data_IF_083156382941
#
_entry.id   IF_083156382941
#
_cell.length_a   1.000
_cell.length_b   1.000
_cell.length_c   1.000
_cell.angle_alpha   90.00
_cell.angle_beta   90.00
_cell.angle_gamma   90.00
#
_symmetry.space_group_name_H-M   'P 1'
#
loop_
_entity.id
_entity.type
_entity.pdbx_description
1 polymer ?
#
# COMPACT_ATOMS: atom_id res chain seq x y z
N UNK A 1 -18.99 45.08 1.43
CA UNK A 1 -18.02 44.43 0.71
C UNK A 1 -17.90 42.79 1.99
N UNK A 2 -18.14 41.64 1.46
CA UNK A 2 -18.67 41.01 2.04
C UNK A 2 -16.94 40.21 2.33
N UNK A 3 -16.20 39.55 3.44
CA UNK A 3 -14.45 39.41 3.49
C UNK A 3 -13.91 38.57 2.52
N UNK A 4 -15.01 37.90 1.93
CA UNK A 4 -14.59 37.20 0.45
C UNK A 4 -14.03 37.98 -0.67
N UNK A 5 -15.15 39.48 -0.63
CA UNK A 5 -14.60 40.30 -1.78
C UNK A 5 -13.49 40.66 -1.24
N UNK A 6 -13.03 41.33 0.16
CA UNK A 6 -11.95 42.32 0.49
C UNK A 6 -10.64 41.05 0.49
N UNK A 7 -10.69 39.97 0.70
CA UNK A 7 -9.51 38.89 -0.14
C UNK A 7 -9.24 38.96 -1.33
N UNK A 8 -10.20 38.85 -2.31
CA UNK A 8 -9.72 39.43 -3.25
C UNK A 8 -8.76 40.53 -3.96
N UNK A 9 -8.98 41.26 -3.83
CA UNK A 9 -9.01 42.79 -4.03
C UNK A 9 -6.82 42.91 -3.62
N UNK A 10 -6.11 43.23 -4.86
CA UNK A 10 -4.79 43.52 -4.60
C UNK A 10 -4.83 44.90 -4.31
N UNK A 11 -4.08 45.53 -3.67
CA UNK A 11 -3.68 47.17 -3.25
C UNK A 11 -3.66 47.81 -4.10
N UNK A 12 -3.93 47.66 -5.70
CA UNK A 12 -4.09 48.44 -6.72
C UNK A 12 -5.82 48.41 -7.07
N UNK A 13 -6.56 47.70 -6.06
CA UNK A 13 -7.86 47.59 -6.64
C UNK A 13 -8.15 46.50 -7.58
N UNK A 14 -7.63 45.95 -8.30
CA UNK A 14 -7.79 44.96 -9.17
C UNK A 14 -8.69 43.35 -8.22
N UNK A 15 -9.33 43.08 -8.65
CA UNK A 15 -10.11 41.78 -8.03
C UNK A 15 -9.10 40.85 -9.10
N UNK A 16 -8.81 40.02 -8.94
CA UNK A 16 -8.04 38.78 -9.37
C UNK A 16 -8.83 38.04 -9.81
N UNK A 17 -9.53 37.14 -10.75
CA UNK A 17 -9.75 35.90 -10.74
C UNK A 17 -9.49 34.37 -10.23
N UNK A 18 -9.85 33.26 -10.54
CA UNK A 18 -8.85 32.06 -9.98
C UNK A 18 -7.98 31.68 -10.95
N UNK A 19 -8.34 31.70 -12.36
CA UNK A 19 -7.57 31.68 -13.73
C UNK A 19 -6.48 31.92 -13.65
N UNK A 20 -5.97 33.63 -13.81
CA UNK A 20 -5.65 34.37 -13.14
C UNK A 20 -4.59 34.58 -12.10
N UNK A 21 -5.08 34.27 -10.95
CA UNK A 21 -4.31 33.67 -9.56
C UNK A 21 -3.33 32.49 -9.97
N UNK A 22 -4.49 31.55 -10.39
CA UNK A 22 -3.55 30.01 -10.77
C UNK A 22 -2.47 30.17 -11.80
N UNK A 23 -2.74 30.65 -13.22
CA UNK A 23 -1.35 30.93 -14.12
C UNK A 23 -0.52 32.05 -13.24
N UNK A 24 -0.50 32.76 -12.72
CA UNK A 24 0.11 33.71 -11.78
C UNK A 24 1.22 33.44 -10.80
N UNK A 25 0.44 32.54 -9.74
CA UNK A 25 0.70 32.09 -8.70
C UNK A 25 0.93 30.38 -8.47
N UNK A 26 0.80 29.98 -9.34
CA UNK A 26 0.90 28.55 -9.56
C UNK A 26 2.09 28.20 -11.18
N UNK A 27 2.97 27.76 -10.63
CA UNK A 27 3.90 27.03 -12.12
C UNK A 27 3.01 26.01 -12.49
N UNK A 28 3.37 25.66 -13.59
CA UNK A 28 1.94 24.56 -14.64
C UNK A 28 1.82 23.23 -14.33
N UNK A 29 3.20 22.60 -13.78
CA UNK A 29 3.05 21.46 -13.17
C UNK A 29 2.41 21.50 -11.51
N UNK A 30 1.94 22.71 -11.12
CA UNK A 30 1.16 22.62 -9.70
C UNK A 30 0.01 22.65 -10.24
N UNK A 31 -0.54 23.87 -11.00
CA UNK A 31 -1.95 23.97 -11.71
C UNK A 31 -2.58 22.09 -11.86
N UNK A 32 -1.62 21.87 -12.65
CA UNK A 32 -1.94 20.15 -12.35
C UNK A 32 -2.67 19.32 -11.52
N UNK A 33 -2.02 20.05 -10.51
CA UNK A 33 -2.43 18.93 -9.18
C UNK A 33 -3.52 19.03 -8.63
N UNK A 34 -4.86 19.34 -9.46
CA UNK A 34 -6.04 18.88 -8.84
C UNK A 34 -6.85 17.63 -8.91
N UNK A 35 -7.60 17.44 -8.11
CA UNK A 35 -8.04 15.95 -8.53
C UNK A 35 -8.93 15.56 -6.96
N UNK A 36 -10.02 15.36 -6.78
CA UNK A 36 -10.87 15.06 -5.41
C UNK A 36 -10.29 13.39 -5.25
N UNK A 37 -9.50 12.83 -4.46
CA UNK A 37 -9.43 11.50 -4.10
C UNK A 37 -10.89 11.11 -4.83
N UNK A 38 -11.01 9.64 -5.05
CA UNK A 38 -12.35 8.79 -5.48
C UNK A 38 -12.85 8.34 -3.91
N UNK A 39 -12.12 8.01 -3.13
CA UNK A 39 -12.58 7.34 -2.10
C UNK A 39 -12.53 8.10 -0.92
N UNK A 40 -12.36 9.26 -0.94
CA UNK A 40 -12.73 10.37 0.07
C UNK A 40 -13.83 10.76 -0.64
N UNK A 41 -14.53 10.73 -1.86
CA UNK A 41 -15.20 11.27 -2.26
C UNK A 41 -16.29 10.49 -1.67
N UNK A 42 -16.58 8.87 -2.36
CA UNK A 42 -17.69 8.01 -1.98
C UNK A 42 -17.95 7.64 -0.53
N UNK A 43 -16.46 8.32 0.50
CA UNK A 43 -16.90 7.97 1.54
C UNK A 43 -17.61 8.93 2.70
N UNK A 44 -17.17 10.35 1.55
CA UNK A 44 -18.10 11.59 2.32
C UNK A 44 -19.77 11.26 2.24
N UNK A 45 -20.09 10.85 0.96
CA UNK A 45 -21.49 10.28 0.32
C UNK A 45 -22.14 9.31 1.41
N UNK A 46 -21.31 8.26 1.52
CA UNK A 46 -21.50 7.39 3.08
C UNK A 46 -21.93 8.48 4.08
N UNK A 47 -20.68 9.27 4.87
CA UNK A 47 -21.28 10.06 5.68
C UNK A 47 -22.50 10.76 5.76
N UNK A 48 -22.87 11.48 4.92
CA UNK A 48 -23.85 12.72 4.46
C UNK A 48 -25.40 11.57 4.78
N UNK A 49 -25.37 10.07 3.84
CA UNK A 49 -26.44 8.97 3.98
C UNK A 49 -26.96 8.73 5.03
N UNK A 50 -25.63 8.45 6.02
CA UNK A 50 -25.19 7.74 7.51
C UNK A 50 -26.16 8.98 8.53
N UNK A 51 -25.75 10.22 8.18
CA UNK A 51 -25.88 11.79 9.03
C UNK A 51 -28.16 11.78 8.87
N UNK A 52 -28.09 11.70 7.26
CA UNK A 52 -29.39 11.23 7.07
C UNK A 52 -30.47 10.47 7.89
N UNK A 53 -29.73 9.65 8.51
CA UNK A 53 -30.59 8.55 9.33
C UNK A 53 -30.34 7.06 8.29
N UNK A 54 -29.82 7.30 6.96
CA UNK A 54 -29.67 5.96 6.25
C UNK A 54 -29.63 4.49 6.97
N UNK A 55 -30.09 3.40 6.61
CA UNK A 55 -29.18 2.17 6.83
C UNK A 55 -28.26 2.14 6.07
N UNK A 56 -27.31 2.90 5.92
CA UNK A 56 -25.97 2.76 5.14
C UNK A 56 -24.92 2.39 5.19
N UNK A 57 -24.41 1.00 4.55
CA UNK A 57 -23.52 0.25 4.70
C UNK A 57 -21.69 0.96 4.37
N UNK A 58 -21.00 0.50 4.82
CA UNK A 58 -19.44 1.38 4.22
C UNK A 58 -18.57 0.77 3.47
N UNK A 59 -18.20 0.49 2.55
CA UNK A 59 -17.96 -0.19 2.15
C UNK A 59 -16.56 0.20 0.91
N UNK A 60 -16.15 1.57 1.60
CA UNK A 60 -15.24 2.43 0.91
C UNK A 60 -13.61 2.78 1.41
N UNK A 61 -13.56 2.79 3.07
CA UNK A 61 -12.01 3.12 3.66
C UNK A 61 -11.63 1.81 3.67
N UNK A 62 -10.02 2.10 3.76
CA UNK A 62 -8.76 1.28 4.08
C UNK A 62 -8.71 1.20 5.07
N UNK A 63 -9.97 1.34 6.62
CA UNK A 63 -9.43 1.34 7.96
C UNK A 63 -10.27 0.14 8.27
N UNK A 64 -9.72 -0.82 9.19
CA UNK A 64 -10.40 -1.68 9.64
C UNK A 64 -11.19 -1.17 10.81
N UNK A 65 -12.47 -1.31 11.04
CA UNK A 65 -13.71 -1.19 11.98
C UNK A 65 -13.96 -2.62 12.36
N UNK A 66 -14.23 -2.14 13.96
CA UNK A 66 -14.90 -3.18 14.45
C UNK A 66 -16.66 -3.36 14.20
N UNK A 67 -17.11 -4.42 14.62
CA UNK A 67 -18.49 -4.70 14.14
C UNK A 67 -19.56 -3.36 14.91
N UNK A 68 -19.18 -2.96 15.65
CA UNK A 68 -19.51 -1.66 16.37
C UNK A 68 -19.66 -0.55 15.43
N UNK A 69 -18.89 -0.02 14.35
CA UNK A 69 -18.36 0.61 13.42
C UNK A 69 -17.58 1.80 14.08
N UNK A 70 -16.45 1.46 15.23
CA UNK A 70 -15.52 2.12 15.81
C UNK A 70 -14.25 1.39 14.93
N UNK A 71 -13.32 2.54 15.13
CA UNK A 71 -12.17 1.89 14.31
C UNK A 71 -11.37 0.67 15.75
N UNK A 72 -11.16 -0.73 14.55
CA UNK A 72 -9.98 -1.51 15.48
C UNK A 72 -9.07 -1.11 15.55
N UNK A 73 -8.31 -0.94 16.95
CA UNK A 73 -7.22 -0.87 17.55
C UNK A 73 -7.03 -1.38 18.41
N UNK A 74 -5.40 -1.76 18.21
CA UNK A 74 -5.10 -2.99 18.76
C UNK A 74 -4.79 -2.87 20.92
N UNK A 75 -5.34 -3.12 21.63
CA UNK A 75 -5.33 -2.47 22.84
C UNK A 75 -3.95 -2.73 23.31
N UNK A 76 -3.17 -3.69 23.33
CA UNK A 76 -1.66 -3.75 23.47
C UNK A 76 -1.08 -2.56 22.79
N UNK A 77 -1.10 -2.28 21.48
CA UNK A 77 -0.63 -1.14 20.76
C UNK A 77 -0.50 0.44 21.36
N UNK A 78 -2.26 0.57 21.81
CA UNK A 78 -2.34 1.65 22.27
C UNK A 78 -2.34 2.11 23.63
N UNK A 79 -2.30 0.71 24.41
CA UNK A 79 -1.88 0.64 25.85
C UNK A 79 -0.43 1.04 25.94
N UNK A 80 0.78 0.14 24.94
CA UNK A 80 2.04 0.46 25.37
C UNK A 80 2.54 1.99 24.56
N UNK A 81 1.85 2.68 23.70
CA UNK A 81 2.14 3.91 23.17
C UNK A 81 1.55 4.91 24.18
N UNK A 82 0.70 4.42 25.08
CA UNK A 82 0.47 5.68 26.18
C UNK A 82 1.64 5.53 27.32
N UNK A 83 2.68 4.39 27.46
CA UNK A 83 3.19 4.08 28.65
C UNK A 83 4.32 4.47 28.22
N UNK A 84 4.66 4.97 26.76
CA UNK A 84 5.92 5.30 26.74
C UNK A 84 6.77 6.59 27.09
N UNK A 85 8.11 7.00 27.76
CA UNK A 85 8.35 7.75 28.25
C UNK A 85 8.02 8.85 27.50
N UNK A 86 8.81 9.79 28.18
CA UNK A 86 8.52 11.93 27.81
C UNK A 86 9.58 11.69 26.77
N UNK A 87 10.32 11.34 26.78
CA UNK A 87 11.76 11.26 25.81
C UNK A 87 11.64 10.84 24.52
N UNK A 88 10.82 9.87 24.41
CA UNK A 88 10.20 8.49 23.51
C UNK A 88 9.24 9.96 22.32
N UNK A 89 8.43 10.78 23.51
CA UNK A 89 7.27 11.10 22.71
C UNK A 89 7.82 12.57 22.09
N UNK A 90 9.05 13.02 23.15
CA UNK A 90 9.45 14.60 22.79
C UNK A 90 11.08 14.94 21.94
N UNK A 91 11.90 13.82 21.97
CA UNK A 91 13.22 13.96 21.30
C UNK A 91 13.01 13.16 20.24
N UNK A 92 13.50 13.77 19.31
CA UNK A 92 14.09 13.30 17.96
C UNK A 92 14.59 11.89 17.73
N UNK A 93 13.86 11.40 16.82
CA UNK A 93 14.80 9.88 16.36
C UNK A 93 16.14 10.29 15.22
N UNK A 94 16.50 9.33 15.81
CA UNK A 94 17.99 9.66 14.70
C UNK A 94 17.68 9.48 13.51
N UNK A 95 18.16 10.40 12.36
CA UNK A 95 17.78 9.99 10.91
C UNK A 95 17.24 8.48 9.90
N UNK A 96 17.89 7.66 10.10
CA UNK A 96 17.83 6.26 9.93
C UNK A 96 16.84 5.32 10.16
N UNK A 97 16.34 6.07 11.71
CA UNK A 97 15.14 5.42 12.82
C UNK A 97 16.32 4.58 13.81
N UNK A 98 15.44 4.95 14.99
CA UNK A 98 16.06 3.83 16.02
C UNK A 98 17.04 2.65 15.81
N UNK A 99 18.04 2.16 15.97
CA UNK A 99 18.26 1.17 15.87
C UNK A 99 17.86 -0.52 16.05
N UNK A 100 17.36 -0.19 16.67
CA UNK A 100 16.26 -1.77 17.38
C UNK A 100 14.82 -1.59 16.66
N UNK A 101 14.37 -0.37 15.53
CA UNK A 101 13.33 -0.57 15.41
C UNK A 101 14.12 -0.85 13.55
N UNK A 102 15.38 -0.37 13.68
CA UNK A 102 15.60 -1.32 12.32
C UNK A 102 16.13 -2.56 11.79
N UNK A 103 16.47 -3.00 12.88
CA UNK A 103 16.39 -4.72 13.09
C UNK A 103 15.23 -5.37 12.94
N UNK A 104 14.15 -4.61 13.41
CA UNK A 104 12.89 -5.75 13.80
C UNK A 104 12.17 -5.48 12.40
N UNK A 105 11.91 -4.49 12.01
CA UNK A 105 11.10 -4.10 10.55
C UNK A 105 11.72 -5.20 9.73
N UNK A 106 13.24 -5.61 9.41
CA UNK A 106 13.36 -6.58 8.50
C UNK A 106 13.21 -7.85 8.50
N UNK A 107 13.00 -7.96 10.55
CA UNK A 107 12.69 -9.82 10.63
C UNK A 107 10.64 -9.45 10.69
N UNK A 108 10.36 -8.41 10.83
CA UNK A 108 8.51 -8.11 10.35
C UNK A 108 8.41 -8.31 8.90
N UNK A 109 9.26 -7.98 8.05
CA UNK A 109 9.23 -8.42 6.48
C UNK A 109 9.69 -9.59 5.83
N UNK A 110 10.59 -10.02 6.62
CA UNK A 110 11.11 -11.65 5.85
C UNK A 110 10.70 -12.67 7.10
N UNK A 111 10.52 -12.66 8.29
CA UNK A 111 10.86 -13.70 9.37
C UNK A 111 11.80 -14.91 8.98
N UNK A 112 11.30 -15.77 9.03
CA UNK A 112 12.75 -16.77 9.84
C UNK A 112 13.70 -16.45 8.03
N UNK A 113 13.18 -16.51 6.96
CA UNK A 113 13.90 -15.90 5.70
C UNK A 113 15.09 -15.09 5.88
N UNK A 114 14.65 -14.03 6.54
CA UNK A 114 16.24 -13.17 6.83
C UNK A 114 17.13 -13.92 7.03
N UNK A 115 17.21 -14.60 8.09
CA UNK A 115 18.77 -15.26 8.79
C UNK A 115 19.04 -16.35 7.46
N UNK A 116 18.29 -16.61 6.72
CA UNK A 116 18.61 -17.68 5.57
C UNK A 116 19.46 -17.05 4.57
N UNK A 117 18.83 -15.60 4.27
CA UNK A 117 18.62 -14.98 3.19
C UNK A 117 20.64 -14.10 3.37
N UNK A 118 20.36 -14.14 4.94
CA UNK A 118 21.76 -12.94 4.99
C UNK A 118 22.96 -14.21 5.48
N UNK A 119 22.79 -15.37 5.61
CA UNK A 119 23.93 -16.86 5.45
C UNK A 119 24.00 -17.03 4.29
N UNK A 120 23.50 -16.63 3.21
CA UNK A 120 23.70 -16.38 2.33
C UNK A 120 24.66 -15.16 1.08
N UNK A 121 24.95 -14.26 1.96
CA UNK A 121 25.63 -12.96 2.01
C UNK A 121 24.89 -11.95 1.14
N UNK A 122 23.79 -11.82 1.17
CA UNK A 122 22.65 -10.98 0.91
C UNK A 122 22.56 -10.18 2.35
N UNK A 123 23.41 -8.91 2.09
CA UNK A 123 23.42 -7.87 3.14
C UNK A 123 21.73 -7.12 3.23
N UNK A 124 21.33 -7.00 4.29
CA UNK A 124 20.35 -5.98 4.39
C UNK A 124 20.45 -5.00 5.52
N UNK A 125 19.67 -3.71 5.04
CA UNK A 125 19.16 -2.79 5.87
C UNK A 125 17.76 -2.54 5.74
N UNK A 126 17.37 -1.43 6.81
CA UNK A 126 16.31 -0.47 6.82
C UNK A 126 16.33 0.79 7.14
N UNK A 127 15.45 1.75 6.70
CA UNK A 127 15.38 3.31 6.73
C UNK A 127 13.73 3.94 7.40
N UNK A 128 13.63 4.32 8.68
CA UNK A 128 12.44 4.84 8.66
C UNK A 128 12.02 5.65 7.62
N UNK A 129 10.52 5.60 7.59
CA UNK A 129 9.46 6.27 6.55
C UNK A 129 8.36 6.79 7.37
N UNK A 130 7.62 8.07 6.89
CA UNK A 130 6.74 8.36 7.28
C UNK A 130 5.17 7.17 6.47
N UNK A 131 5.38 6.43 6.88
CA UNK A 131 4.13 5.08 6.51
C UNK A 131 5.15 4.47 5.91
N UNK A 132 4.30 3.48 4.75
CA UNK A 132 4.79 2.95 3.58
C UNK A 132 4.67 3.35 2.41
N UNK A 133 3.74 4.64 2.45
CA UNK A 133 3.72 5.71 0.98
C UNK A 133 5.09 6.78 1.39
N UNK A 134 5.80 6.64 2.46
CA UNK A 134 7.36 7.38 2.45
C UNK A 134 8.53 6.57 1.77
N UNK A 135 8.32 5.27 2.00
CA UNK A 135 9.27 3.95 1.29
C UNK A 135 9.05 4.20 -0.24
N UNK A 136 7.65 3.91 -0.28
CA UNK A 136 7.46 4.17 -1.94
C UNK A 136 7.86 5.46 -2.40
N UNK A 137 7.43 6.34 -2.05
CA UNK A 137 7.95 7.94 -2.59
C UNK A 137 9.43 7.96 -2.73
N UNK A 138 10.57 7.47 -1.60
CA UNK A 138 11.63 7.34 -1.52
C UNK A 138 12.33 6.17 -2.89
N UNK A 139 11.03 5.18 -2.88
CA UNK A 139 12.30 4.18 -4.18
C UNK A 139 12.26 4.77 -5.37
N UNK A 140 10.68 5.33 -5.57
CA UNK A 140 10.05 6.14 -6.58
C UNK A 140 11.48 7.63 -7.18
N UNK A 141 11.56 8.33 -5.53
CA UNK A 141 12.43 9.21 -5.88
C UNK A 141 13.93 9.29 -6.38
N UNK A 142 14.32 8.54 -6.06
CA UNK A 142 15.95 7.68 -5.75
C UNK A 142 16.70 6.46 -7.04
N UNK A 143 15.33 6.11 -7.39
CA UNK A 143 15.76 4.91 -7.90
C UNK A 143 15.45 5.55 -10.07
N UNK A 144 14.69 6.19 -9.65
CA UNK A 144 14.01 6.47 -11.11
C UNK A 144 14.20 7.70 -11.20
N UNK A 145 14.40 8.57 -12.82
CA UNK A 145 14.61 9.76 -13.30
C UNK A 145 13.11 10.39 -13.43
N UNK A 146 13.08 11.89 -13.62
CA UNK A 146 12.19 12.73 -13.81
C UNK A 146 11.95 12.06 -15.35
N UNK A 147 11.00 11.28 -15.48
CA UNK A 147 10.37 11.22 -17.16
C UNK A 147 10.42 9.55 -17.90
N UNK A 148 10.96 8.83 -16.43
CA UNK A 148 11.29 7.25 -16.61
C UNK A 148 9.98 7.29 -16.36
N UNK A 149 9.88 5.62 -16.08
CA UNK A 149 8.11 5.20 -15.71
C UNK A 149 8.18 3.89 -14.60
N UNK A 150 7.62 3.61 -14.00
CA UNK A 150 7.85 2.78 -12.98
C UNK A 150 6.56 1.78 -13.31
N UNK A 151 6.86 0.44 -12.82
CA UNK A 151 6.01 -0.85 -13.26
C UNK A 151 4.97 -1.08 -12.14
N UNK A 152 3.66 -1.42 -12.78
CA UNK A 152 2.59 -1.45 -11.59
C UNK A 152 1.77 -2.81 -12.48
N UNK A 153 0.92 -3.33 -11.61
CA UNK A 153 0.07 -3.95 -11.98
C UNK A 153 -1.03 -3.27 -12.77
N UNK A 154 -2.02 -3.50 -13.34
CA UNK A 154 -2.92 -2.99 -13.75
C UNK A 154 -3.80 -2.16 -13.19
N UNK A 155 -4.26 -3.38 -12.15
CA UNK A 155 -5.11 -3.23 -11.00
C UNK A 155 -4.00 -2.91 -9.47
N UNK A 156 -3.79 -1.49 -9.06
CA UNK A 156 -3.25 -1.07 -7.95
C UNK A 156 -4.42 0.15 -7.47
N UNK A 157 -3.20 0.35 -6.45
CA UNK A 157 -3.80 1.53 -5.05
C UNK A 157 -3.28 2.86 -5.57
N UNK A 158 -4.63 3.28 -5.85
CA UNK A 158 -4.47 4.70 -6.65
C UNK A 158 -3.42 5.67 -6.84
N UNK A 159 -3.10 6.05 -5.16
CA UNK A 159 -1.91 6.94 -4.73
C UNK A 159 -0.42 6.59 -5.19
N UNK A 160 -0.44 4.89 -6.04
CA UNK A 160 0.79 4.79 -6.72
C UNK A 160 0.94 5.98 -8.15
N UNK A 161 0.06 6.42 -8.71
CA UNK A 161 0.07 6.95 -9.71
C UNK A 161 0.29 8.73 -8.85
N UNK A 162 -0.08 9.25 -7.87
CA UNK A 162 0.03 10.29 -7.39
C UNK A 162 1.46 10.42 -7.54
N UNK A 163 1.75 9.98 -6.27
CA UNK A 163 3.12 9.40 -5.73
C UNK A 163 4.18 9.62 -7.41
N UNK A 164 4.08 8.77 -8.17
CA UNK A 164 4.73 8.86 -9.51
C UNK A 164 4.76 9.73 -9.91
N UNK A 165 3.30 10.90 -9.65
CA UNK A 165 3.23 12.27 -10.54
C UNK A 165 3.99 13.20 -9.52
N UNK A 166 4.20 12.61 -8.16
CA UNK A 166 4.84 14.26 -7.74
C UNK A 166 6.29 13.45 -8.31
N UNK A 167 6.63 12.30 -7.96
CA UNK A 167 8.16 12.43 -8.43
C UNK A 167 8.76 12.55 -9.86
N UNK A 168 7.45 13.38 -10.90
CA UNK A 168 7.34 13.89 -12.26
C UNK A 168 8.19 11.96 -13.18
N UNK A 169 7.70 10.97 -12.77
CA UNK A 169 7.55 9.39 -13.26
C UNK A 169 6.36 9.48 -14.09
N UNK A 170 5.99 8.16 -15.04
CA UNK A 170 5.34 7.80 -15.46
C UNK A 170 4.54 6.63 -14.84
N UNK A 171 3.72 6.03 -15.45
CA UNK A 171 3.13 4.85 -15.01
C UNK A 171 2.84 3.52 -16.12
N UNK A 172 3.68 2.42 -16.26
CA UNK A 172 3.41 1.61 -16.91
C UNK A 172 3.05 0.44 -16.62
N UNK A 173 2.00 -0.40 -16.78
CA UNK A 173 1.01 -1.64 -16.23
C UNK A 173 1.14 -2.83 -17.34
N UNK A 174 1.36 -4.06 -16.55
CA UNK A 174 0.70 -5.40 -16.70
C UNK A 174 -0.11 -6.02 -16.75
N UNK A 175 -0.62 -6.87 -16.93
CA UNK A 175 -1.99 -7.59 -16.70
C UNK A 175 -2.16 -7.79 -14.97
N UNK A 176 -3.05 -8.16 -14.44
CA UNK A 176 -3.34 -8.48 -13.14
C UNK A 176 -3.20 -9.95 -12.54
N UNK A 177 -3.53 -10.87 -13.83
CA UNK A 177 -3.04 -12.35 -13.87
C UNK A 177 -2.93 -12.62 -15.23
N UNK A 178 -2.61 -14.17 -15.79
CA UNK A 178 -3.22 -14.70 -17.20
C UNK A 178 -4.02 -14.94 -17.17
N UNK A 179 -4.35 -15.96 -18.37
CA UNK A 179 -5.12 -16.78 -18.29
C UNK A 179 -5.61 -18.14 -17.59
N UNK A 180 -4.60 -18.87 -17.04
CA UNK A 180 -5.02 -19.85 -16.23
C UNK A 180 -3.77 -19.58 -14.88
N UNK A 181 -2.94 -18.73 -14.88
CA UNK A 181 -1.79 -18.06 -13.67
C UNK A 181 -1.96 -16.64 -12.72
N UNK A 182 -1.39 -16.96 -11.62
CA UNK A 182 -1.74 -15.30 -11.03
C UNK A 182 -0.93 -14.10 -11.41
N UNK A 183 0.33 -14.81 -12.82
CA UNK A 183 1.33 -14.08 -13.07
C UNK A 183 0.77 -14.41 -14.79
N UNK A 184 1.28 -13.39 -15.03
CA UNK A 184 1.00 -13.54 -17.00
C UNK A 184 2.67 -12.85 -17.04
N UNK A 185 3.44 -14.28 -17.19
CA UNK A 185 4.98 -14.36 -17.24
C UNK A 185 5.40 -13.26 -18.39
N UNK A 186 4.38 -13.73 -19.80
CA UNK A 186 5.23 -13.30 -21.01
C UNK A 186 4.99 -11.45 -21.26
N UNK A 187 3.35 -11.19 -20.44
CA UNK A 187 3.51 -9.53 -20.47
C UNK A 187 4.17 -9.16 -19.01
N UNK A 188 4.67 -9.49 -18.11
CA UNK A 188 5.70 -9.12 -17.12
C UNK A 188 7.07 -9.02 -18.05
N UNK A 189 7.32 -10.01 -18.50
CA UNK A 189 8.77 -10.21 -19.38
C UNK A 189 9.08 -9.21 -20.57
N UNK A 190 7.74 -8.74 -20.76
CA UNK A 190 7.11 -8.40 -22.47
C UNK A 190 7.93 -6.63 -21.65
N UNK A 191 7.09 -6.22 -21.02
CA UNK A 191 7.45 -4.78 -20.21
C UNK A 191 8.49 -4.73 -19.69
N UNK A 192 9.13 -5.09 -18.63
CA UNK A 192 10.47 -5.02 -18.44
C UNK A 192 11.42 -4.85 -19.50
N UNK A 193 11.55 -5.70 -20.26
CA UNK A 193 11.99 -5.94 -21.72
C UNK A 193 12.22 -4.34 -22.19
N UNK A 194 10.84 -3.94 -22.40
CA UNK A 194 10.35 -2.78 -23.09
C UNK A 194 10.67 -1.43 -21.96
N UNK A 195 10.68 -1.37 -20.83
CA UNK A 195 11.48 -0.38 -20.44
C UNK A 195 12.84 -0.31 -19.81
N UNK A 196 13.63 -1.24 -20.20
CA UNK A 196 14.77 -1.36 -20.43
C UNK A 196 15.48 -1.11 -21.41
N UNK A 197 14.68 -0.71 -22.81
CA UNK A 197 15.01 -0.18 -24.04
C UNK A 197 15.35 1.49 -23.68
N UNK A 198 14.19 2.09 -22.89
CA UNK A 198 13.72 3.68 -22.71
C UNK A 198 14.55 4.15 -21.75
N UNK A 199 14.93 3.42 -20.55
CA UNK A 199 15.47 3.95 -19.16
C UNK A 199 16.60 3.02 -18.57
N UNK A 200 17.17 3.16 -17.95
CA UNK A 200 18.72 2.78 -17.19
C UNK A 200 18.33 1.96 -15.70
N UNK A 201 17.25 2.24 -15.22
CA UNK A 201 16.92 1.74 -13.83
C UNK A 201 14.99 1.10 -14.09
N UNK A 202 14.86 -0.32 -13.93
CA UNK A 202 13.81 -0.57 -13.81
C UNK A 202 12.72 -0.82 -12.44
N UNK A 203 12.01 0.03 -11.85
CA UNK A 203 11.68 -0.19 -10.70
C UNK A 203 9.98 -0.84 -10.82
N UNK A 204 9.93 -2.21 -10.34
CA UNK A 204 7.86 -2.10 -9.96
C UNK A 204 8.03 -1.99 -8.42
N UNK A 205 6.29 -1.60 -8.40
CA UNK A 205 5.96 -1.93 -7.15
C UNK A 205 5.00 -2.96 -7.08
N UNK A 206 4.93 -3.95 -6.61
CA UNK A 206 4.42 -4.86 -6.55
C UNK A 206 3.85 -5.02 -4.79
N UNK A 207 2.26 -4.65 -4.77
CA UNK A 207 1.51 -4.93 -3.50
C UNK A 207 1.35 -6.26 -3.62
N UNK A 208 1.87 -7.00 -2.69
CA UNK A 208 1.62 -8.94 -2.17
C UNK A 208 2.10 -8.86 -0.80
N UNK A 209 1.37 -9.36 0.01
CA UNK A 209 0.39 -10.15 -0.01
C UNK A 209 -1.15 -9.42 0.15
N UNK A 210 -2.29 -9.52 0.20
CA UNK A 210 -3.34 -9.10 0.40
C UNK A 210 -3.68 -8.13 -0.33
N UNK A 211 -3.71 -7.81 -2.06
CA UNK A 211 -3.65 -7.29 -2.66
C UNK A 211 -4.34 -5.69 -2.64
N UNK A 212 -4.34 -4.44 -2.65
CA UNK A 212 -5.31 -3.38 -2.47
C UNK A 212 -5.59 -3.29 -4.07
N UNK A 213 -6.14 -3.17 -4.86
CA UNK A 213 -7.50 -2.85 -4.58
C UNK A 213 -8.59 -4.78 -4.56
N UNK A 214 -7.75 -6.12 -4.29
CA UNK A 214 -8.41 -6.87 -5.42
C UNK A 214 -8.69 -8.02 -3.85
N UNK A 215 -7.36 -7.74 -2.89
CA UNK A 215 -7.93 -9.01 -1.96
C UNK A 215 -7.04 -10.50 -2.32
N UNK A 216 -6.25 -10.22 -3.54
CA UNK A 216 -5.76 -11.14 -3.81
C UNK A 216 -4.28 -11.62 -3.40
N UNK A 217 -3.86 -12.56 -2.77
CA UNK A 217 -2.55 -13.07 -3.22
C UNK A 217 -1.82 -14.04 -3.56
N UNK A 218 -0.52 -13.48 -3.63
CA UNK A 218 0.30 -14.94 -4.74
C UNK A 218 0.41 -15.77 -4.10
N UNK A 219 0.66 -17.25 -5.20
CA UNK A 219 0.74 -18.37 -4.16
C UNK A 219 2.41 -18.36 -4.37
N UNK A 220 3.06 -19.27 -3.77
CA UNK A 220 4.52 -19.34 -3.40
C UNK A 220 5.24 -19.71 -5.17
N UNK A 221 4.52 -20.56 -5.57
CA UNK A 221 5.02 -20.50 -6.99
C UNK A 221 4.79 -19.11 -7.46
N UNK A 222 4.26 -18.70 -7.69
CA UNK A 222 3.96 -17.34 -8.50
C UNK A 222 4.79 -16.19 -8.14
N UNK A 223 4.92 -16.17 -6.63
CA UNK A 223 6.25 -15.13 -6.17
C UNK A 223 7.83 -15.53 -6.51
N UNK A 224 7.83 -16.82 -6.67
CA UNK A 224 9.13 -17.55 -7.05
C UNK A 224 9.77 -16.97 -8.68
N UNK A 225 8.60 -17.42 -9.39
CA UNK A 225 8.31 -16.76 -10.73
C UNK A 225 8.34 -15.41 -11.05
N UNK A 226 8.05 -14.63 -10.33
CA UNK A 226 7.78 -12.97 -10.08
C UNK A 226 9.74 -12.65 -9.92
N UNK A 227 10.03 -13.94 -9.25
CA UNK A 227 12.07 -13.36 -8.59
C UNK A 227 12.69 -13.62 -10.03
N UNK A 228 12.55 -14.80 -10.33
CA UNK A 228 13.29 -15.34 -11.35
C UNK A 228 12.97 -14.36 -12.50
N UNK A 229 11.99 -14.19 -12.99
CA UNK A 229 12.07 -13.11 -14.28
C UNK A 229 12.32 -11.97 -13.68
N UNK A 230 12.39 -11.37 -13.11
CA UNK A 230 13.54 -10.19 -12.35
C UNK A 230 14.75 -10.09 -12.32
N UNK A 231 15.26 -11.49 -11.88
CA UNK A 231 16.88 -11.94 -11.93
C UNK A 231 17.08 -11.92 -13.31
N UNK A 232 16.08 -13.03 -14.48
CA UNK A 232 16.62 -12.74 -15.31
C UNK A 232 17.17 -11.40 -16.54
N UNK A 233 15.85 -10.69 -16.01
CA UNK A 233 15.87 -9.48 -16.65
C UNK A 233 17.40 -8.49 -16.56
N UNK A 234 17.86 -8.63 -15.13
CA UNK A 234 18.93 -7.99 -14.50
C UNK A 234 19.83 -8.91 -15.37
N UNK A 235 20.35 -10.44 -14.95
CA UNK A 235 21.14 -11.06 -16.19
C UNK A 235 21.48 -10.70 -17.30
N UNK A 236 20.43 -10.64 -17.90
CA UNK A 236 20.60 -10.02 -19.48
C UNK A 236 20.70 -9.00 -19.77
N UNK A 237 20.64 -7.93 -19.09
CA UNK A 237 20.96 -6.22 -19.07
C UNK A 237 21.95 -5.91 -17.83
N UNK A 238 23.05 -6.54 -17.91
CA UNK A 238 24.07 -6.02 -16.75
C UNK A 238 24.14 -4.68 -16.87
N UNK A 239 23.97 -4.13 -17.76
CA UNK A 239 24.43 -2.42 -17.82
C UNK A 239 23.22 -1.51 -17.10
N UNK A 240 21.78 -2.25 -16.77
CA UNK A 240 20.58 -1.68 -16.44
C UNK A 240 20.36 -2.12 -14.73
N UNK A 241 19.92 -0.92 -14.36
CA UNK A 241 19.35 -1.99 -12.76
C UNK A 241 17.55 -1.53 -12.44
N UNK A 242 17.52 -2.43 -12.15
CA UNK A 242 16.51 -3.54 -11.88
C UNK A 242 16.32 -3.14 -10.25
N UNK A 243 14.87 -3.52 -10.00
CA UNK A 243 14.72 -3.34 -8.60
C UNK A 243 12.76 -3.86 -8.55
N UNK A 244 12.99 -4.84 -7.62
CA UNK A 244 11.32 -5.15 -7.11
C UNK A 244 11.21 -4.72 -5.92
N UNK A 245 9.94 -3.86 -5.76
CA UNK A 245 9.98 -3.30 -3.97
C UNK A 245 8.45 -3.93 -3.91
N UNK A 246 8.55 -4.81 -2.91
CA UNK A 246 7.04 -5.33 -2.61
C UNK A 246 6.62 -4.71 -1.53
N UNK A 247 5.49 -4.11 -1.93
CA UNK A 247 4.39 -3.50 -0.93
C UNK A 247 3.85 -4.46 0.18
N UNK A 248 4.71 -4.56 1.10
CA UNK A 248 3.63 -5.42 2.19
C UNK A 248 2.86 -4.42 3.30
N UNK A 249 2.14 -3.68 2.89
CA UNK A 249 1.37 -2.98 3.44
C UNK A 249 0.16 -3.64 4.71
N UNK A 250 -0.17 -4.72 4.11
CA UNK A 250 -1.16 -5.56 4.32
C UNK A 250 -0.75 -7.01 4.37
N UNK A 251 0.02 -7.52 5.03
CA UNK A 251 0.85 -8.81 5.00
C UNK A 251 0.55 -9.12 6.08
N UNK A 252 0.21 -8.59 7.47
CA UNK A 252 -0.05 -8.89 8.60
C UNK A 252 -1.59 -9.46 8.93
N UNK A 253 -2.38 -9.36 7.46
CA UNK A 253 -3.67 -9.96 7.59
C UNK A 253 -3.66 -10.87 6.63
N UNK A 254 -2.43 -11.75 5.69
CA UNK A 254 -2.44 -12.65 5.15
C UNK A 254 -2.25 -13.68 6.46
N UNK A 255 -2.17 -15.26 5.53
CA UNK A 255 -2.02 -16.47 5.74
C UNK A 255 -0.14 -16.46 5.45
N UNK A 256 0.11 -15.74 4.60
CA UNK A 256 0.93 -15.82 3.44
C UNK A 256 2.26 -15.02 4.15
N UNK A 257 1.84 -14.08 5.39
CA UNK A 257 2.29 -12.97 5.75
C UNK A 257 3.80 -13.30 5.56
N UNK A 258 5.13 -13.99 5.50
CA UNK A 258 5.82 -13.77 5.62
C UNK A 258 6.67 -14.57 4.11
N UNK A 259 5.63 -14.92 3.27
CA UNK A 259 6.04 -15.94 1.83
C UNK A 259 6.71 -15.27 1.50
N UNK A 260 7.23 -14.04 0.97
CA UNK A 260 8.37 -13.01 0.10
C UNK A 260 9.40 -13.73 1.23
N UNK A 261 9.95 -13.69 2.50
CA UNK A 261 10.74 -14.33 2.60
C UNK A 261 11.06 -14.98 2.83
N UNK A 262 10.21 -16.43 2.78
CA UNK A 262 10.35 -17.43 2.27
C UNK A 262 10.98 -17.78 0.99
N UNK A 263 10.51 -17.23 0.34
CA UNK A 263 11.02 -17.18 -1.50
C UNK A 263 12.41 -16.82 -1.64
N UNK A 264 12.41 -15.80 -0.78
CA UNK A 264 13.97 -15.10 -1.13
C UNK A 264 15.12 -15.77 -0.23
N UNK A 265 14.69 -16.52 0.53
CA UNK A 265 15.32 -17.37 1.49
C UNK A 265 15.75 -18.68 0.27
N UNK A 266 14.67 -19.15 -0.61
CA UNK A 266 14.92 -20.54 -1.64
C UNK A 266 15.89 -19.99 -2.09
N UNK A 267 15.34 -18.42 -3.35
CA UNK A 267 16.33 -18.35 -4.24
C UNK A 267 17.47 -17.65 -3.64
N UNK A 268 17.87 -17.47 -2.40
CA UNK A 268 19.42 -17.04 -1.84
C UNK A 268 20.02 -18.43 -1.73
N UNK A 269 19.57 -19.33 -1.42
CA UNK A 269 19.87 -21.07 -1.63
C UNK A 269 20.35 -21.56 -3.23
N UNK A 270 19.61 -21.11 -3.60
CA UNK A 270 20.01 -21.77 -5.22
C UNK A 270 20.31 -21.03 -6.63
N UNK A 271 19.90 -20.00 -6.49
CA UNK A 271 20.38 -18.83 -7.11
C UNK A 271 21.21 -18.30 -6.87
N UNK A 272 21.92 -17.58 -8.22
CA UNK A 272 22.96 -16.47 -7.94
C UNK A 272 22.38 -15.10 -7.83
N UNK A 273 22.32 -14.36 -7.18
CA UNK A 273 21.36 -13.07 -7.05
C UNK A 273 22.38 -12.09 -7.94
N UNK A 274 21.53 -11.63 -9.17
CA UNK A 274 22.39 -10.62 -10.00
C UNK A 274 22.75 -9.17 -9.28
N UNK A 275 24.09 -8.72 -9.41
CA UNK A 275 24.69 -7.33 -8.60
C UNK A 275 23.81 -6.35 -9.46
N UNK A 276 23.21 -6.37 -10.41
CA UNK A 276 22.35 -5.20 -10.82
C UNK A 276 20.99 -5.77 -10.09
N UNK A 277 20.75 -6.22 -8.99
CA UNK A 277 19.03 -6.63 -8.97
C UNK A 277 18.99 -5.98 -7.49
N UNK A 278 18.38 -4.80 -6.85
CA UNK A 278 17.31 -4.60 -5.57
C UNK A 278 16.23 -5.17 -5.67
N UNK A 279 16.10 -6.21 -4.29
CA UNK A 279 15.01 -5.95 -3.77
C UNK A 279 14.36 -5.30 -2.55
N UNK A 280 13.17 -4.72 -2.30
CA UNK A 280 13.36 -3.70 -1.11
C UNK A 280 11.66 -4.38 -0.72
N UNK A 281 11.70 -3.65 0.42
CA UNK A 281 10.16 -4.07 1.02
C UNK A 281 9.44 -2.43 1.68
N UNK A 282 8.21 -2.31 1.02
CA UNK A 282 7.52 -1.17 2.00
C UNK A 282 6.77 -1.54 3.18
N UNK A 283 7.40 -1.83 4.67
CA UNK A 283 6.74 -1.85 5.69
C UNK A 283 5.82 -0.56 5.99
N UNK A 284 4.52 -1.22 6.76
CA UNK A 284 3.79 -0.17 7.53
C UNK A 284 2.96 -0.21 8.40
N UNK A 285 3.36 0.31 10.04
CA UNK A 285 2.59 -0.13 10.98
C UNK A 285 1.08 0.61 10.73
N UNK A 286 1.01 0.80 9.96
CA UNK A 286 -0.39 1.65 9.39
C UNK A 286 -1.82 -0.05 9.97
N UNK A 287 -1.68 -0.94 9.17
CA UNK A 287 -2.64 -1.96 9.72
C UNK A 287 -2.30 -2.96 10.48
N UNK A 288 -0.28 -3.57 10.32
CA UNK A 288 -0.17 -4.53 11.54
C UNK A 288 -0.31 -4.09 12.68
N UNK A 289 -0.32 -3.04 12.84
CA UNK A 289 -0.38 -2.65 14.58
C UNK A 289 -1.28 -1.25 14.79
N UNK A 290 -2.68 -1.24 13.11
CA UNK A 290 -3.88 -0.46 13.40
C UNK A 290 -2.96 0.97 14.07
N UNK A 291 -2.24 1.19 13.43
CA UNK A 291 -1.75 2.73 13.51
C UNK A 291 -1.48 3.36 13.02
N UNK A 292 -2.22 3.78 12.04
CA UNK A 292 -3.18 4.78 11.05
C UNK A 292 -2.39 6.42 10.94
N UNK A 293 -2.61 6.59 11.92
CA UNK A 293 -2.55 8.26 12.06
C UNK A 293 -0.98 8.46 12.12
N UNK A 294 -0.39 7.40 13.00
CA UNK A 294 1.01 7.47 13.24
C UNK A 294 2.48 7.63 12.38
N UNK A 295 1.70 7.00 10.92
CA UNK A 295 2.39 7.60 10.22
C UNK A 295 3.91 6.89 9.97
N UNK A 296 4.28 5.36 11.08
CA UNK A 296 5.24 4.87 10.82
C UNK A 296 4.94 3.52 10.21
N UNK A 297 6.48 3.42 9.23
CA UNK A 297 6.94 2.66 7.94
C UNK A 297 8.44 2.92 8.06
N UNK A 298 8.81 1.39 7.01
CA UNK A 298 10.10 1.62 7.02
C UNK A 298 10.02 0.95 5.08
N UNK A 299 11.35 1.50 4.83
CA UNK A 299 12.47 0.91 3.50
C UNK A 299 13.01 -0.04 3.89
N UNK A 300 12.74 -1.29 3.76
CA UNK A 300 14.03 -2.87 4.15
C UNK A 300 14.65 -2.69 2.89
N UNK A 301 15.92 -2.86 2.43
CA UNK A 301 16.53 -3.01 1.29
C UNK A 301 17.22 -4.17 1.66
N UNK A 302 17.89 -4.95 0.12
CA UNK A 302 18.44 -6.54 0.01
C UNK A 302 19.49 -6.43 -0.66
N UNK A 303 20.30 -6.33 -0.46
CA UNK A 303 22.11 -6.76 -1.66
C UNK A 303 23.08 -7.29 -1.67
N UNK A 304 23.49 -7.90 -2.86
CA UNK A 304 24.41 -8.89 -2.52
C UNK A 304 25.81 -8.26 -1.80
N UNK A 305 26.01 -6.94 -2.48
CA UNK A 305 26.79 -5.55 -2.01
C UNK A 305 26.41 -5.20 -0.61
N UNK A 306 27.67 -5.50 0.45
CA UNK A 306 27.17 -4.08 1.38
C UNK A 306 27.79 -2.88 1.69
N UNK A 307 28.60 -2.53 0.84
CA UNK A 307 28.48 -1.36 0.50
C UNK A 307 27.31 -0.29 -0.59
N UNK A 308 26.97 -1.19 -0.71
CA UNK A 308 25.94 -0.33 -1.98
C UNK A 308 24.89 -0.20 -0.97
N UNK A 309 24.12 -1.35 0.01
CA UNK A 309 23.23 -1.06 0.72
C UNK A 309 23.87 -0.25 1.88
N UNK A 310 25.14 0.11 2.24
CA UNK A 310 25.42 1.24 2.89
C UNK A 310 25.01 2.66 2.23
N UNK A 311 25.94 2.66 0.88
CA UNK A 311 25.32 3.97 0.02
C UNK A 311 23.89 3.72 0.12
N UNK A 312 22.89 3.20 -0.31
CA UNK A 312 21.32 2.88 -0.33
C UNK A 312 20.92 4.10 0.54
N UNK A 313 21.26 3.84 1.90
CA UNK A 313 21.32 4.07 3.49
C UNK A 313 21.48 5.73 3.12
N UNK A 314 22.86 6.18 3.02
CA UNK A 314 23.21 7.54 2.68
C UNK A 314 21.71 8.41 2.00
N UNK A 315 21.80 7.68 0.40
CA UNK A 315 21.24 8.35 -0.47
C UNK A 315 19.40 8.77 0.44
N UNK A 316 18.73 7.21 0.92
CA UNK A 316 17.52 7.66 1.32
C UNK A 316 17.36 8.73 2.45
N UNK A 317 18.36 8.26 3.37
CA UNK A 317 18.81 9.53 4.47
C UNK A 317 18.72 11.09 3.97
N UNK A 318 19.49 11.74 3.12
CA UNK A 318 19.52 12.55 1.89
C UNK A 318 17.47 13.18 1.88
N UNK A 319 17.42 12.37 1.01
CA UNK A 319 15.66 12.64 0.43
C UNK A 319 15.13 12.69 1.98
N UNK A 320 15.07 11.88 2.68
CA UNK A 320 14.08 11.85 4.01
C UNK A 320 14.29 13.25 4.61
N UNK A 321 15.96 13.82 5.02
CA UNK A 321 16.01 14.98 5.44
C UNK A 321 15.45 16.17 4.56
N UNK A 322 15.76 16.13 3.17
CA UNK A 322 14.71 17.48 2.50
C UNK A 322 13.74 17.33 2.08
N UNK A 323 12.54 16.12 2.72
CA UNK A 323 11.43 16.10 2.71
C UNK A 323 11.02 16.31 4.04
N UNK A 324 10.65 15.22 4.98
CA UNK A 324 10.19 15.10 6.34
C UNK A 324 10.78 15.50 7.53
N UNK A 325 12.44 15.67 6.97
CA UNK A 325 12.90 15.99 8.33
C UNK A 325 13.52 15.03 8.94
N UNK A 326 12.66 14.22 9.73
CA UNK A 326 12.91 12.75 10.27
C UNK A 326 11.66 12.54 10.88
N UNK A 327 11.07 10.70 10.67
CA UNK A 327 10.83 10.35 11.39
C UNK A 327 9.86 10.12 12.43
N UNK A 328 8.88 10.08 12.60
CA UNK A 328 8.09 10.26 14.85
C UNK A 328 8.88 9.15 15.34
N UNK A 329 9.48 9.15 16.52
CA UNK A 329 10.45 8.58 17.57
C UNK A 329 9.55 7.40 18.26
N UNK A 330 8.02 8.37 18.64
CA UNK A 330 7.34 7.56 19.66
C UNK A 330 6.73 6.37 19.09
N UNK A 331 5.88 5.73 17.75
CA UNK A 331 5.46 4.92 17.55
C UNK A 331 6.66 3.38 17.06
N UNK A 332 8.25 4.38 16.44
CA UNK A 332 9.26 3.20 16.42
C UNK A 332 9.48 2.34 18.22
N UNK A 333 9.78 3.29 19.35
CA UNK A 333 9.89 2.87 20.18
C UNK A 333 8.88 1.98 21.17
N UNK A 334 7.27 2.30 20.39
CA UNK A 334 6.62 1.48 20.72
C UNK A 334 6.08 -0.19 20.46
N UNK A 335 6.39 -0.10 18.73
CA UNK A 335 6.76 -1.17 18.19
C UNK A 335 7.78 -2.45 18.89
N UNK A 336 9.02 -1.41 19.03
CA UNK A 336 9.85 -2.22 19.73
C UNK A 336 9.69 -2.47 20.89
N UNK A 337 9.05 -2.02 21.59
CA UNK A 337 8.65 -2.12 23.03
C UNK A 337 7.46 -3.43 23.07
N UNK A 338 6.78 -3.67 22.34
CA UNK A 338 5.69 -4.58 22.20
C UNK A 338 6.70 -5.78 21.61
N UNK A 339 7.45 -5.62 20.93
CA UNK A 339 8.36 -7.13 20.08
C UNK A 339 9.37 -7.58 20.83
N UNK A 340 9.59 -6.62 21.82
CA UNK A 340 10.72 -7.37 22.57
C UNK A 340 10.18 -7.74 24.04
N UNK A 341 9.16 -7.42 24.37
CA UNK A 341 8.64 -8.30 25.58
C UNK A 341 7.45 -9.26 24.93
N UNK A 342 7.83 -10.32 25.49
CA UNK A 342 6.78 -11.79 25.06
C UNK A 342 5.36 -11.43 25.69
N UNK A 343 4.94 -11.00 26.66
CA UNK A 343 3.54 -10.85 26.94
C UNK A 343 3.05 -9.85 26.48
N UNK A 344 3.45 -8.60 25.84
CA UNK A 344 3.06 -7.99 24.90
C UNK A 344 3.03 -8.24 23.14
N UNK A 345 4.27 -8.94 23.29
CA UNK A 345 4.25 -9.91 21.77
C UNK A 345 2.78 -10.83 21.52
N UNK A 346 2.40 -11.82 22.65
CA UNK A 346 1.54 -12.65 22.32
C UNK A 346 0.64 -12.15 22.65
N UNK A 347 -0.17 -10.50 23.26
CA UNK A 347 -0.93 -10.44 23.63
C UNK A 347 -1.57 -9.50 22.15
N UNK A 348 -0.36 -8.74 21.62
CA UNK A 348 -0.30 -7.98 20.32
C UNK A 348 -1.08 -9.09 19.04
N UNK A 349 -0.13 -10.32 19.39
CA UNK A 349 -0.49 -11.30 17.82
C UNK A 349 -2.28 -11.74 18.11
N UNK A 350 -2.37 -11.81 19.47
CA UNK A 350 -3.51 -12.75 19.52
C UNK A 350 -4.63 -11.44 19.28
N UNK A 351 -4.38 -10.62 18.96
CA UNK A 351 -5.38 -9.49 19.09
C UNK A 351 -5.64 -8.83 17.43
N UNK A 352 -4.22 -9.34 16.94
CA UNK A 352 -4.18 -9.31 15.36
C UNK A 352 -5.17 -10.36 14.70
N UNK A 353 -4.76 -11.70 15.02
CA UNK A 353 -5.43 -12.72 14.79
C UNK A 353 -6.96 -12.75 15.06
N UNK A 354 -7.02 -11.87 16.22
CA UNK A 354 -8.70 -12.05 16.27
C UNK A 354 -9.21 -10.94 15.45
N UNK A 355 -8.59 -10.10 14.83
CA UNK A 355 -8.90 -8.77 14.00
C UNK A 355 -9.00 -9.80 12.49
N UNK A 356 -8.10 -10.24 11.93
CA UNK A 356 -7.75 -11.48 11.04
C UNK A 356 -9.34 -12.51 10.55
N UNK A 357 -9.48 -13.25 12.07
CA UNK A 357 -10.47 -13.79 11.73
C UNK A 357 -11.71 -13.24 12.02
N UNK A 358 -12.18 -11.77 11.88
CA UNK A 358 -13.05 -11.35 12.14
C UNK A 358 -13.26 -10.90 10.52
N UNK A 359 -12.16 -10.17 9.58
CA UNK A 359 -11.59 -10.13 8.39
C UNK A 359 -12.30 -11.10 7.63
N UNK A 360 -11.38 -12.50 7.54
CA UNK A 360 -12.41 -13.70 7.03
C UNK A 360 -13.53 -14.20 7.51
N UNK A 361 -14.35 -14.11 8.16
CA UNK A 361 -15.71 -14.39 8.42
C UNK A 361 -16.72 -13.34 7.60
N UNK A 362 -16.23 -11.97 7.32
CA UNK A 362 -16.86 -10.94 6.58
C UNK A 362 -16.95 -11.67 4.94
N UNK A 363 -15.24 -11.38 4.75
CA UNK A 363 -15.10 -12.26 3.18
C UNK A 363 -15.69 -13.17 3.02
N UNK A 364 -15.62 -14.48 3.93
CA UNK A 364 -16.47 -15.90 3.38
C UNK A 364 -17.97 -15.32 3.73
N UNK A 365 -18.79 -14.51 4.30
CA UNK A 365 -19.94 -14.37 4.11
C UNK A 365 -20.64 -13.92 2.96
N UNK A 366 -19.75 -12.41 2.15
CA UNK A 366 -19.80 -11.76 1.27
C UNK A 366 -19.64 -12.42 0.01
N UNK A 367 -18.63 -13.07 -0.09
CA UNK A 367 -18.03 -14.04 -1.32
C UNK A 367 -18.84 -15.50 -1.66
N UNK A 368 -19.77 -15.65 -0.38
CA UNK A 368 -20.52 -16.88 -0.75
C UNK A 368 -21.55 -16.61 -1.14
N UNK A 369 -22.24 -15.09 -0.80
CA UNK A 369 -23.44 -14.77 -1.48
C UNK A 369 -23.06 -14.09 -2.47
N UNK A 370 -22.29 -13.46 -3.33
CA UNK A 370 -22.00 -12.98 -4.70
C UNK A 370 -22.01 -14.55 -5.53
N UNK A 371 -20.83 -15.53 -5.02
CA UNK A 371 -21.00 -17.08 -5.86
C UNK A 371 -22.52 -17.25 -5.97
N UNK A 372 -23.16 -17.72 -4.91
CA UNK A 372 -24.66 -17.95 -5.43
C UNK A 372 -25.47 -16.85 -5.95
N UNK A 373 -25.40 -15.44 -6.10
CA UNK A 373 -25.87 -14.63 -7.29
C UNK A 373 -25.22 -14.59 -8.16
N UNK A 374 -24.26 -15.75 -8.58
CA UNK A 374 -23.20 -15.11 -9.95
C UNK A 374 -22.55 -13.86 -10.21
N UNK A 375 -21.97 -13.25 -9.50
CA UNK A 375 -21.83 -12.18 -8.92
C UNK A 375 -19.80 -12.63 -9.51
N UNK A 376 -19.27 -12.00 -10.72
CA UNK A 376 -17.96 -12.78 -10.57
C UNK A 376 -16.90 -11.38 -10.43
N UNK A 377 -16.58 -11.70 -8.64
CA UNK A 377 -15.76 -11.40 -8.40
C UNK A 377 -14.36 -12.12 -8.63
N UNK A 378 -13.43 -10.95 -8.92
CA UNK A 378 -11.82 -11.62 -8.36
C UNK A 378 -11.73 -12.27 -7.32
N UNK A 379 -10.96 -13.93 -7.13
CA UNK A 379 -10.82 -14.35 -6.12
C UNK A 379 -10.04 -13.24 -5.03
N UNK A 380 -10.36 -13.12 -3.72
CA UNK A 380 -10.30 -12.31 -2.88
C UNK A 380 -9.65 -13.51 -1.77
N UNK A 381 -8.71 -13.54 -1.44
CA UNK A 381 -7.84 -14.62 -0.53
C UNK A 381 -7.67 -13.84 1.53
N UNK A 382 -7.55 -12.70 0.83
CA UNK A 382 -6.71 -12.06 2.23
C UNK A 382 -7.06 -10.56 2.28
N UNK A 383 -6.47 -10.07 3.13
CA UNK A 383 -6.79 -8.21 3.40
C UNK A 383 -8.23 -7.47 3.23
N UNK A 384 -8.22 -6.57 3.17
CA UNK A 384 -8.98 -5.34 3.63
C UNK A 384 -10.56 -5.62 2.45
N UNK A 385 -9.59 -6.10 1.05
CA UNK A 385 -10.72 -6.12 0.10
C UNK A 385 -11.34 -7.02 -0.17
N UNK A 386 -12.57 -6.96 -1.94
CA UNK A 386 -12.86 -7.31 -2.89
C UNK A 386 -12.60 -6.62 -4.24
N UNK A 387 -13.07 -7.35 -5.36
CA UNK A 387 -13.15 -6.33 -6.40
C UNK A 387 -13.78 -7.38 -7.29
N UNK A 388 -15.18 -6.52 -8.08
CA UNK A 388 -15.81 -6.74 -8.92
C UNK A 388 -15.42 -6.11 -10.23
N UNK A 389 -14.73 -7.12 -11.13
CA UNK A 389 -14.42 -6.40 -12.54
C UNK A 389 -15.93 -5.73 -13.19
N UNK A 390 -15.83 -4.26 -13.63
CA UNK A 390 -16.76 -3.72 -14.84
C UNK A 390 -16.39 -2.73 -15.23
N UNK A 391 -16.75 -2.77 -16.80
CA UNK A 391 -16.63 -1.93 -18.07
C UNK A 391 -16.81 -0.23 -17.29
N UNK A 392 -18.01 -0.29 -16.78
CA UNK A 392 -18.40 1.12 -16.27
C UNK A 392 -18.94 1.20 -14.92
N UNK A 393 -17.59 0.58 -14.07
CA UNK A 393 -17.88 0.67 -12.37
C UNK A 393 -19.17 1.79 -11.75
N UNK A 394 -19.05 3.47 -12.72
CA UNK A 394 -19.71 4.25 -11.51
C UNK A 394 -21.38 4.18 -11.55
N UNK A 395 -22.20 3.74 -12.32
CA UNK A 395 -23.39 3.37 -12.14
C UNK A 395 -23.70 2.25 -11.47
N UNK A 396 -22.43 1.37 -11.57
CA UNK A 396 -22.87 0.23 -10.35
C UNK A 396 -22.66 0.38 -9.02
N UNK A 397 -21.60 1.36 -8.60
CA UNK A 397 -21.81 2.20 -7.86
C UNK A 397 -22.87 3.24 -7.32
N UNK A 398 -23.17 3.85 -7.86
CA UNK A 398 -24.39 4.58 -7.97
C UNK A 398 -26.13 3.67 -7.53
N UNK A 399 -25.87 2.40 -8.23
CA UNK A 399 -26.79 1.79 -7.86
C UNK A 399 -27.14 0.91 -6.30
N UNK A 400 -25.56 0.74 -6.12
CA UNK A 400 -25.31 -0.18 -4.69
C UNK A 400 -25.75 1.07 -3.89
N UNK A 401 -25.08 2.48 -4.02
CA UNK A 401 -25.76 3.49 -2.78
C UNK A 401 -26.79 3.89 -3.14
N UNK A 402 -27.71 4.23 -3.97
CA UNK A 402 -29.28 4.12 -3.82
C UNK A 402 -30.10 2.77 -2.86
N UNK A 403 -29.31 1.85 -2.87
CA UNK A 403 -29.44 0.75 -1.81
C UNK A 403 -29.03 0.58 -0.65
N UNK A 404 -28.06 1.70 -0.22
CA UNK A 404 -27.71 1.81 0.82
C UNK A 404 -26.15 1.23 1.23
N UNK A 405 -25.51 0.90 0.06
CA UNK A 405 -23.86 0.47 -0.13
C UNK A 405 -23.23 0.90 -0.83
N UNK A 406 -22.15 1.77 -0.11
CA UNK A 406 -21.21 2.63 -0.40
C UNK A 406 -19.95 1.71 -1.07
N UNK A 407 -19.70 1.50 -1.99
CA UNK A 407 -18.61 1.08 -2.60
C UNK A 407 -17.79 2.12 -3.29
N UNK A 408 -16.25 1.98 -4.44
CA UNK A 408 -15.33 2.74 -4.32
C UNK A 408 -14.91 2.32 -6.17
N UNK A 409 -16.27 2.89 -7.05
CA UNK A 409 -15.71 2.93 -8.71
C UNK A 409 -14.24 3.47 -8.74
N UNK A 410 -13.78 2.39 -9.50
CA UNK A 410 -12.32 2.14 -9.70
C UNK A 410 -11.82 1.98 -11.32
N UNK A 411 -10.81 2.36 -12.16
CA UNK A 411 -10.96 2.12 -13.44
C UNK A 411 -10.94 0.31 -13.51
N UNK A 412 -11.51 -0.22 -14.01
CA UNK A 412 -12.08 -1.30 -14.33
C UNK A 412 -12.62 -2.21 -13.61
N UNK A 413 -13.21 -1.70 -12.36
CA UNK A 413 -14.24 -2.33 -11.89
C UNK A 413 -14.82 -1.69 -10.37
N UNK A 414 -15.17 -2.35 -9.72
CA UNK A 414 -15.34 -1.78 -7.93
C UNK A 414 -14.94 -2.39 -6.81
N UNK A 415 -14.08 -1.62 -6.06
CA UNK A 415 -13.20 -2.29 -4.58
C UNK A 415 -14.50 -1.97 -4.12
N UNK A 416 -14.39 -3.39 -3.35
CA UNK A 416 -15.37 -3.37 -1.75
C UNK A 416 -14.51 -3.83 -0.60
N UNK A 417 -14.14 -2.47 0.20
CA UNK A 417 -13.77 -2.64 1.61
C UNK A 417 -14.38 -3.39 2.62
N UNK A 418 -13.88 -4.41 2.42
CA UNK A 418 -14.91 -5.98 3.42
C UNK A 418 -14.15 -4.93 4.80
N UNK A 419 -12.71 -4.62 5.50
CA UNK A 419 -12.33 -4.17 6.46
C UNK A 419 -13.75 -3.26 7.57
N UNK A 420 -14.30 -2.60 6.09
CA UNK A 420 -15.65 -1.74 7.17
C UNK A 420 -16.68 -1.77 7.10
N UNK A 421 -17.33 -3.11 6.21
CA UNK A 421 -18.39 -3.97 6.37
C UNK A 421 -18.60 -4.55 7.49
N UNK A 422 -19.57 -4.57 8.65
CA UNK A 422 -19.75 -5.31 9.81
C UNK A 422 -19.79 -6.41 9.40
N UNK A 423 -19.46 -7.52 10.14
CA UNK A 423 -19.82 -9.09 9.83
C UNK A 423 -21.40 -9.38 9.59
N UNK A 424 -22.55 -8.64 10.70
CA UNK A 424 -23.87 -8.87 10.48
C UNK A 424 -24.49 -8.28 9.21
N UNK A 425 -23.26 -7.28 8.34
CA UNK A 425 -24.13 -6.74 7.09
C UNK A 425 -23.23 -6.77 5.95
N UNK A 426 -22.13 -8.22 6.19
CA UNK A 426 -22.01 -8.75 5.21
C UNK A 426 -22.49 -9.47 3.85
N UNK A 427 -23.74 -10.43 4.28
CA UNK A 427 -24.88 -11.15 3.57
C UNK A 427 -25.69 -9.85 2.86
N UNK A 428 -25.90 -8.88 3.51
CA UNK A 428 -27.12 -7.74 2.90
C UNK A 428 -25.81 -6.82 1.68
N UNK A 429 -25.01 -6.10 2.00
CA UNK A 429 -24.21 -6.04 1.53
C UNK A 429 -23.35 -6.67 0.03
N UNK A 430 -23.21 -7.77 -0.14
CA UNK A 430 -23.32 -8.91 -1.05
C UNK A 430 -24.64 -9.24 -2.24
N UNK A 431 -25.56 -9.16 -1.35
CA UNK A 431 -26.95 -8.67 -1.78
C UNK A 431 -27.51 -7.66 -2.83
N UNK A 432 -27.05 -6.55 -1.97
CA UNK A 432 -27.28 -5.11 -2.39
C UNK A 432 -26.03 -4.85 -4.12
N UNK A 433 -24.96 -5.84 -3.82
CA UNK A 433 -23.91 -5.57 -4.73
C UNK A 433 -24.66 -6.18 -6.07
N UNK A 434 -24.81 -7.52 -5.79
CA UNK A 434 -25.45 -8.27 -6.70
C UNK A 434 -26.76 -7.57 -7.86
N UNK A 435 -27.69 -7.24 -6.77
CA UNK A 435 -28.66 -6.35 -7.37
C UNK A 435 -28.53 -4.81 -8.22
N UNK A 436 -27.66 -4.27 -7.59
CA UNK A 436 -26.83 -3.26 -8.62
C UNK A 436 -26.13 -3.39 -9.93
N UNK A 437 -25.36 -4.38 -9.56
CA UNK A 437 -24.49 -5.47 -10.88
C UNK A 437 -25.06 -5.71 -11.75
N UNK A 438 -26.77 -6.48 -11.50
CA UNK A 438 -27.43 -6.90 -12.58
C UNK A 438 -28.39 -5.88 -13.04
N UNK A 439 -28.43 -4.51 -12.73
CA UNK A 439 -29.05 -3.61 -13.01
C UNK A 439 -27.91 -2.66 -13.86
N UNK A 440 -26.72 -3.31 -14.27
CA UNK A 440 -26.35 -2.39 -15.11
C UNK A 440 -25.28 -3.27 -16.03
N UNK A 441 -25.92 -3.93 -15.97
CA UNK A 441 -25.33 -5.51 -17.28
C UNK A 441 -26.33 -5.46 -18.25
#
# INVERSE_FOLDING_TARGET
>A
MKPEEIAAMSGDGKTWSLEELEATMLPGHASTKAGRDVIFSWLARYQEAKASGQNAINGTVGSLLEDSGELAVNPVVSTTLREQADLEMSAYAPLPGLPHFRTMVQELAMGDGLSVIQHHGIHTDAIITPGGTGALYMSARNLLRPGDAILLRELHWGPYNTIAKECGITTATWPLHGEDSQVDEEALKSMLSQLMKDQNHVLSWLNDPAHNPTGMSLTSESRARVLEIFAEAATNNPSKGVTLFIDGAYAAYSKEHHGWGDTLAEFAKECIWPGNMLVSFGFSASKSHTLYGQRCGAMVMLHPNRAFVDKLVEVMLHTGRGTWSGAARLPQATLHSIHSDVDKYVGWLGERDRLQQMLNKRRNLFNARCEKEGVPLLPSHDGYFAFLPHDTPEPVAQAAAARGLYVVPLSGGIRIGLCSIPTYNADRAAGILADAWRMSA
#
